data_IF_319075515097
#
_entry.id   IF_319075515097
#
_cell.length_a   1.000
_cell.length_b   1.000
_cell.length_c   1.000
_cell.angle_alpha   90.00
_cell.angle_beta   90.00
_cell.angle_gamma   90.00
#
_symmetry.space_group_name_H-M   'P 1'
#
loop_
_entity.id
_entity.type
_entity.pdbx_description
1 polymer ?
#
# COMPACT_ATOMS: atom_id res chain seq x y z
N UNK A 1 -44.24 3.89 -33.71
CA UNK A 1 -43.48 4.17 -32.45
C UNK A 1 -42.47 3.19 -32.22
N UNK A 2 -40.97 3.57 -32.98
CA UNK A 2 -39.59 2.71 -32.59
C UNK A 2 -38.91 3.44 -31.65
N UNK A 3 -38.84 2.56 -30.68
CA UNK A 3 -37.86 2.97 -29.43
C UNK A 3 -36.87 3.18 -30.01
N UNK A 4 -36.37 4.41 -29.65
CA UNK A 4 -34.53 4.91 -29.33
C UNK A 4 -34.09 3.82 -28.79
N UNK A 5 -32.81 2.79 -29.25
CA UNK A 5 -31.73 2.31 -28.37
C UNK A 5 -30.97 3.62 -27.48
N UNK A 6 -31.29 3.13 -26.58
CA UNK A 6 -29.93 4.63 -25.99
C UNK A 6 -28.51 3.13 -25.86
N UNK A 7 -27.77 3.71 -26.58
CA UNK A 7 -26.68 3.16 -26.70
C UNK A 7 -26.05 3.97 -25.30
N UNK A 8 -25.63 3.13 -24.35
CA UNK A 8 -24.87 2.87 -23.28
C UNK A 8 -24.10 3.41 -23.78
N UNK A 9 -23.18 4.74 -23.32
CA UNK A 9 -21.98 5.12 -23.63
C UNK A 9 -21.01 4.31 -22.67
N UNK A 10 -20.18 3.63 -23.04
CA UNK A 10 -18.80 3.32 -22.20
C UNK A 10 -17.94 4.15 -21.55
N UNK A 11 -18.64 5.00 -20.85
CA UNK A 11 -17.63 6.02 -20.47
C UNK A 11 -17.02 5.75 -19.09
N UNK A 12 -15.86 5.40 -18.70
CA UNK A 12 -15.39 4.99 -17.36
C UNK A 12 -15.49 6.25 -16.51
N UNK A 13 -15.96 5.55 -16.20
CA UNK A 13 -16.70 6.64 -14.34
C UNK A 13 -15.37 6.84 -14.14
N UNK A 14 -15.87 8.37 -13.37
CA UNK A 14 -14.49 8.99 -12.87
C UNK A 14 -14.25 8.04 -11.68
N UNK A 15 -14.96 7.28 -10.87
CA UNK A 15 -14.59 6.70 -9.71
C UNK A 15 -13.85 5.37 -10.22
N UNK A 16 -13.77 5.04 -11.75
CA UNK A 16 -12.67 4.11 -11.63
C UNK A 16 -11.67 4.60 -12.31
N UNK A 17 -11.43 5.71 -12.91
CA UNK A 17 -10.00 6.30 -13.17
C UNK A 17 -9.60 6.21 -11.96
N UNK A 18 -10.38 7.14 -10.94
CA UNK A 18 -9.55 7.54 -9.60
C UNK A 18 -9.39 5.80 -8.76
N UNK A 19 -9.58 4.81 -8.77
CA UNK A 19 -9.19 3.58 -8.44
C UNK A 19 -7.86 3.18 -9.00
N UNK A 20 -7.72 3.73 -10.63
CA UNK A 20 -6.62 3.13 -10.97
C UNK A 20 -5.75 4.00 -10.70
N UNK A 21 -5.68 5.07 -10.47
CA UNK A 21 -4.60 6.17 -9.95
C UNK A 21 -4.47 5.68 -8.44
N UNK A 22 -5.42 4.90 -7.40
CA UNK A 22 -4.80 4.67 -6.15
C UNK A 22 -4.11 3.52 -6.70
N UNK A 23 -4.61 2.58 -7.68
CA UNK A 23 -3.57 1.38 -7.63
C UNK A 23 -2.42 1.62 -7.73
N UNK A 24 -2.13 2.76 -9.03
CA UNK A 24 -0.71 3.03 -9.24
C UNK A 24 0.12 3.42 -8.29
N UNK A 25 -0.55 4.54 -7.70
CA UNK A 25 0.04 5.30 -6.28
C UNK A 25 0.83 4.14 -5.49
N UNK A 26 -0.58 3.03 -5.00
CA UNK A 26 0.50 2.18 -3.89
C UNK A 26 1.47 1.37 -4.32
N UNK A 27 0.81 0.93 -5.67
CA UNK A 27 2.36 0.33 -6.16
C UNK A 27 3.97 1.18 -6.58
N UNK A 28 3.70 2.36 -7.07
CA UNK A 28 4.99 3.32 -6.53
C UNK A 28 5.14 3.81 -5.47
N UNK A 29 4.09 4.26 -4.18
CA UNK A 29 4.87 4.11 -2.98
C UNK A 29 5.22 3.06 -2.50
N UNK A 30 4.96 1.71 -2.72
CA UNK A 30 5.49 0.90 -2.38
C UNK A 30 6.74 0.16 -2.80
N UNK A 31 7.26 0.00 -3.64
CA UNK A 31 8.31 0.06 -4.71
C UNK A 31 9.27 1.50 -4.28
N UNK A 32 9.08 2.63 -4.52
CA UNK A 32 9.97 3.48 -3.80
C UNK A 32 9.99 3.47 -2.22
N UNK A 33 9.03 3.21 -1.06
CA UNK A 33 9.35 2.84 0.16
C UNK A 33 10.69 1.49 0.11
N UNK A 34 10.71 0.70 -0.98
CA UNK A 34 11.57 -0.35 -0.90
C UNK A 34 13.37 -0.16 -0.67
N UNK A 35 13.61 1.33 -1.47
CA UNK A 35 14.73 1.81 -1.38
C UNK A 35 14.69 2.50 -0.27
N UNK A 36 14.48 2.87 0.71
CA UNK A 36 14.97 3.18 2.55
C UNK A 36 14.90 2.05 2.81
N UNK A 37 15.01 0.67 2.90
CA UNK A 37 15.81 -0.54 3.36
C UNK A 37 16.85 -1.00 2.67
N UNK A 38 17.37 -0.28 2.38
CA UNK A 38 18.70 -1.19 1.33
C UNK A 38 19.98 -0.34 2.11
N UNK A 39 19.27 0.67 2.60
CA UNK A 39 20.48 0.78 3.83
C UNK A 39 20.88 -0.65 5.27
N UNK A 40 20.18 -1.06 5.28
CA UNK A 40 20.48 -2.09 5.99
C UNK A 40 21.24 -3.32 5.78
N UNK A 41 22.31 -3.57 6.75
CA UNK A 41 22.84 -4.66 6.50
C UNK A 41 21.85 -5.93 6.80
N UNK A 42 21.62 -6.06 8.06
CA UNK A 42 20.40 -7.37 8.29
C UNK A 42 19.26 -7.69 7.29
N UNK A 43 19.38 -8.80 6.50
CA UNK A 43 18.37 -9.24 5.90
C UNK A 43 17.02 -8.99 6.16
N UNK A 44 16.89 -9.57 8.10
CA UNK A 44 15.49 -8.87 8.70
C UNK A 44 14.81 -7.81 8.32
N UNK A 45 15.59 -6.61 8.24
CA UNK A 45 14.56 -5.44 8.07
C UNK A 45 14.83 -4.73 6.38
N UNK A 46 15.42 -5.71 5.68
CA UNK A 46 15.38 -5.45 4.00
C UNK A 46 13.82 -6.53 3.97
N UNK A 47 13.63 -7.55 4.73
CA UNK A 47 12.10 -8.26 4.57
C UNK A 47 11.09 -7.57 4.04
N UNK A 48 10.09 -7.68 3.11
CA UNK A 48 8.99 -7.34 2.83
C UNK A 48 8.13 -8.54 2.11
N UNK A 49 7.12 -8.49 2.47
CA UNK A 49 6.01 -9.35 1.96
C UNK A 49 5.13 -8.56 1.30
N UNK A 50 4.80 -9.20 -0.02
CA UNK A 50 3.59 -8.28 -0.51
C UNK A 50 2.24 -9.70 -0.34
N UNK A 51 1.48 -9.61 -0.45
CA UNK A 51 -0.32 -9.95 -0.34
C UNK A 51 -1.53 -9.85 -1.06
N UNK A 52 -1.83 -10.33 -2.29
CA UNK A 52 -2.88 -10.24 -2.74
C UNK A 52 -3.75 -10.52 -2.26
N UNK A 53 -4.87 -10.52 -1.92
CA UNK A 53 -5.82 -10.76 -1.07
C UNK A 53 -7.41 -11.19 -2.58
N UNK A 54 -7.01 -10.49 -3.85
CA UNK A 54 -8.33 -10.65 -4.28
C UNK A 54 -8.23 -11.94 -4.55
N UNK A 55 -9.67 -12.93 -4.34
CA UNK A 55 -10.21 -13.94 -3.99
C UNK A 55 -10.76 -14.57 -2.73
N UNK A 56 -9.65 -13.09 -1.53
CA UNK A 56 -10.67 -13.89 -0.42
C UNK A 56 -11.71 -13.63 -0.19
N UNK A 57 -12.24 -14.20 -0.14
CA UNK A 57 -14.05 -14.01 0.43
C UNK A 57 -14.10 -13.58 2.04
N UNK A 58 -12.75 -13.97 2.84
CA UNK A 58 -13.03 -13.83 4.27
C UNK A 58 -12.61 -11.87 4.55
N UNK A 59 -12.04 -11.25 3.36
CA UNK A 59 -11.77 -10.31 3.67
C UNK A 59 -11.86 -9.22 2.20
N UNK A 60 -13.74 -9.44 1.93
CA UNK A 60 -13.80 -9.21 0.55
C UNK A 60 -13.45 -7.62 0.39
N UNK A 61 -13.00 -6.83 1.22
CA UNK A 61 -12.72 -5.16 0.75
C UNK A 61 -11.32 -5.29 1.44
N UNK A 62 -10.24 -5.51 0.99
CA UNK A 62 -8.89 -5.90 1.18
C UNK A 62 -8.53 -6.27 -0.27
N UNK A 63 -7.75 -5.65 -0.66
CA UNK A 63 -6.92 -5.91 -1.70
C UNK A 63 -5.93 -6.37 -1.97
N UNK A 64 -4.61 -5.65 -1.52
CA UNK A 64 -3.47 -5.77 -1.41
C UNK A 64 -2.65 -5.20 -0.09
N UNK A 65 -1.35 -5.86 0.41
CA UNK A 65 -0.98 -5.19 1.37
C UNK A 65 0.81 -5.45 0.91
N UNK A 66 1.32 -4.68 1.35
CA UNK A 66 2.90 -4.18 1.38
C UNK A 66 3.17 -4.40 2.93
N UNK A 67 4.20 -5.12 3.31
CA UNK A 67 4.19 -5.63 4.63
C UNK A 67 5.95 -5.04 4.55
N UNK A 68 6.65 -4.97 5.24
CA UNK A 68 7.59 -4.99 6.22
C UNK A 68 8.48 -5.14 7.94
N UNK A 69 9.27 -4.91 8.42
CA UNK A 69 9.50 -4.69 9.53
C UNK A 69 9.21 -3.23 10.39
N UNK A 70 8.94 -2.13 8.83
CA UNK A 70 8.72 -1.02 9.63
C UNK A 70 7.65 -0.40 9.29
N UNK A 71 6.37 -0.95 8.72
CA UNK A 71 5.07 -0.43 7.52
C UNK A 71 4.35 -1.75 7.57
N UNK A 72 3.32 -1.07 7.81
CA UNK A 72 2.25 -1.82 6.77
C UNK A 72 1.56 -1.00 5.82
N UNK A 73 1.51 -0.74 4.62
CA UNK A 73 0.57 -0.37 3.72
C UNK A 73 -0.38 -1.68 3.01
N UNK A 74 -1.62 -0.98 2.88
CA UNK A 74 -2.48 -1.75 2.77
C UNK A 74 -3.59 -0.89 1.40
N UNK A 75 -4.01 -1.46 0.61
CA UNK A 75 -4.91 -1.16 -0.37
C UNK A 75 -6.67 -1.94 0.06
N UNK A 76 -7.23 -1.15 0.37
CA UNK A 76 -8.72 -1.80 0.34
C UNK A 76 -9.73 -1.04 -0.20
N UNK A 77 -11.08 -1.39 -0.32
CA UNK A 77 -12.71 -0.75 -0.58
C UNK A 77 -13.39 -0.05 0.09
N UNK A 78 -13.47 1.19 0.16
CA UNK A 78 -13.90 1.35 1.36
C UNK A 78 -15.84 0.69 1.39
N UNK A 79 -17.25 1.42 1.79
CA UNK A 79 -18.25 0.98 1.77
C UNK A 79 -18.78 1.50 0.08
N UNK A 80 -18.28 2.59 -0.53
CA UNK A 80 -18.61 3.14 -1.77
C UNK A 80 -18.35 1.90 -2.91
N UNK A 81 -17.10 1.09 -2.67
CA UNK A 81 -16.93 0.69 -3.41
C UNK A 81 -15.22 1.47 -4.26
N UNK A 82 -14.16 2.45 -3.35
CA UNK A 82 -13.60 3.19 -3.83
C UNK A 82 -12.29 2.88 -2.88
N UNK A 83 -11.16 2.77 -3.76
CA UNK A 83 -9.89 2.46 -3.13
C UNK A 83 -9.42 3.43 -2.15
N UNK A 84 -8.65 2.86 -1.07
CA UNK A 84 -8.36 3.81 -0.26
C UNK A 84 -6.71 2.93 -0.06
N UNK A 85 -5.86 3.77 0.32
CA UNK A 85 -4.50 3.47 0.70
C UNK A 85 -4.82 3.71 2.37
N UNK A 86 -3.93 2.40 2.75
CA UNK A 86 -3.97 2.84 5.28
C UNK A 86 -2.59 2.92 5.09
N UNK A 87 -1.71 3.57 5.48
CA UNK A 87 -0.45 3.32 6.37
C UNK A 87 -0.54 3.12 7.55
N UNK A 88 0.50 2.18 8.13
CA UNK A 88 0.61 1.59 9.71
C UNK A 88 2.29 1.58 9.70
N UNK A 89 2.58 2.49 10.78
CA UNK A 89 4.00 1.77 11.08
C UNK A 89 4.10 1.23 12.56
N UNK A 90 4.97 0.77 12.28
CA UNK A 90 5.38 -0.59 13.62
C UNK A 90 6.04 0.12 14.70
N UNK A 91 5.57 -0.10 16.16
CA UNK A 91 5.78 0.33 17.55
C UNK A 91 7.16 0.03 17.57
N UNK A 92 7.70 -1.20 17.93
CA UNK A 92 9.03 -1.60 17.91
C UNK A 92 10.16 -0.92 16.53
N UNK A 93 9.58 -1.17 15.56
CA UNK A 93 10.55 -0.17 14.76
C UNK A 93 10.81 1.16 15.13
N UNK A 94 9.94 2.26 15.14
CA UNK A 94 10.66 3.94 15.65
C UNK A 94 11.01 3.34 16.44
N UNK A 95 10.54 2.59 18.00
CA UNK A 95 11.28 2.91 19.33
C UNK A 95 12.66 2.41 18.97
N UNK A 96 13.25 1.29 18.11
CA UNK A 96 14.88 1.51 17.84
C UNK A 96 15.58 2.11 16.69
N UNK A 97 14.42 2.29 15.67
CA UNK A 97 15.21 3.38 14.65
C UNK A 97 14.84 4.51 14.77
N UNK A 98 14.29 5.22 15.51
CA UNK A 98 13.34 6.49 15.56
C UNK A 98 12.24 6.73 14.15
N UNK A 99 12.44 7.77 13.97
CA UNK A 99 10.78 8.31 13.19
C UNK A 99 11.81 8.81 11.92
N UNK A 100 12.81 8.21 11.33
CA UNK A 100 13.46 8.85 10.22
C UNK A 100 13.02 8.39 8.83
N UNK A 101 12.81 6.90 8.73
CA UNK A 101 12.54 6.26 8.47
C UNK A 101 10.84 6.67 8.04
N UNK A 102 10.18 6.83 9.04
CA UNK A 102 8.44 6.95 8.95
C UNK A 102 8.57 8.41 8.24
N UNK A 103 9.04 9.37 8.26
CA UNK A 103 8.83 10.63 8.21
C UNK A 103 9.40 10.76 6.63
N UNK A 104 10.36 9.88 5.81
CA UNK A 104 10.78 9.38 4.74
C UNK A 104 9.89 8.69 3.99
N UNK A 105 8.92 7.45 4.86
CA UNK A 105 7.95 6.99 4.00
C UNK A 105 6.59 7.83 3.59
N UNK A 106 6.39 8.77 4.68
CA UNK A 106 5.23 9.95 4.83
C UNK A 106 5.59 10.95 3.35
N UNK A 107 6.85 11.46 3.45
CA UNK A 107 7.47 12.07 1.95
C UNK A 107 6.97 11.53 0.63
N UNK A 108 7.07 10.28 0.28
CA UNK A 108 7.00 9.23 -0.54
C UNK A 108 5.30 9.41 -0.88
N UNK A 109 5.08 9.09 0.21
CA UNK A 109 3.31 9.02 0.00
C UNK A 109 2.73 10.34 -0.46
N UNK A 110 2.60 11.34 0.22
CA UNK A 110 2.64 12.60 -0.28
C UNK A 110 3.08 12.91 -1.60
N UNK A 111 4.23 13.23 -2.27
CA UNK A 111 4.71 13.06 -3.25
C UNK A 111 3.96 12.34 -4.34
N UNK A 112 3.50 11.28 -4.24
CA UNK A 112 3.20 10.33 -5.07
C UNK A 112 1.71 10.77 -4.90
N UNK A 113 0.77 11.01 -3.78
CA UNK A 113 -0.87 11.09 -4.04
C UNK A 113 -1.08 13.03 -4.30
N UNK A 114 -0.27 13.77 -4.45
CA UNK A 114 -0.52 15.11 -4.40
C UNK A 114 -1.11 15.58 -5.86
N UNK A 115 -2.06 16.20 -5.86
CA UNK A 115 -2.28 16.85 -7.12
C UNK A 115 -1.09 17.64 -8.27
N UNK A 116 -0.26 18.22 -7.51
CA UNK A 116 0.98 18.25 -8.31
C UNK A 116 1.55 17.45 -8.63
N UNK A 117 2.07 16.56 -8.75
CA UNK A 117 2.52 15.05 -9.12
C UNK A 117 1.27 14.37 -10.22
N UNK A 118 0.23 13.99 -9.55
CA UNK A 118 -0.67 13.56 -10.36
C UNK A 118 -1.65 14.10 -11.21
N UNK A 119 -2.16 13.41 -11.98
CA UNK A 119 -2.86 13.80 -13.29
C UNK A 119 -4.35 14.02 -12.46
N UNK A 120 -4.85 13.03 -11.18
CA UNK A 120 -5.94 12.70 -10.48
C UNK A 120 -5.62 13.17 -8.88
N UNK A 121 -6.00 14.42 -8.25
CA UNK A 121 -5.78 14.19 -6.68
C UNK A 121 -6.30 13.45 -6.00
N UNK A 122 -5.50 12.21 -5.33
CA UNK A 122 -6.14 11.49 -4.99
C UNK A 122 -5.32 11.61 -2.99
N UNK A 123 -4.77 12.31 -2.71
CA UNK A 123 -4.27 12.39 -1.38
C UNK A 123 -5.93 12.49 -0.21
N UNK A 124 -6.78 12.63 -0.59
CA UNK A 124 -8.26 12.35 0.04
C UNK A 124 -8.73 10.73 0.40
N UNK A 125 -8.22 9.65 -0.40
CA UNK A 125 -7.91 8.33 -0.44
C UNK A 125 -6.47 7.84 0.19
N UNK A 126 -5.67 8.54 0.70
CA UNK A 126 -5.09 8.27 2.08
C UNK A 126 -5.22 8.18 3.53
N UNK A 127 -4.66 7.11 4.02
CA UNK A 127 -4.99 7.31 5.78
C UNK A 127 -4.06 6.92 6.22
N UNK A 128 -3.11 8.26 6.96
CA UNK A 128 -2.26 7.95 8.01
C UNK A 128 -2.89 7.36 9.46
N UNK A 129 -2.31 6.21 9.68
CA UNK A 129 -2.89 5.75 10.83
C UNK A 129 -1.56 6.87 12.24
N UNK A 130 -2.21 7.58 12.76
CA UNK A 130 -1.22 8.38 13.86
C UNK A 130 -0.81 7.85 14.78
N UNK A 131 -1.16 6.26 14.98
CA UNK A 131 -0.95 5.60 16.23
C UNK A 131 -0.58 4.46 15.75
N UNK A 132 1.13 3.47 16.40
CA UNK A 132 1.63 3.04 16.14
C UNK A 132 0.94 1.38 16.27
N UNK A 133 1.07 0.20 15.23
CA UNK A 133 0.77 -1.06 15.53
C UNK A 133 1.60 -2.34 15.30
N UNK A 134 1.51 -3.13 16.06
CA UNK A 134 2.61 -3.94 16.05
C UNK A 134 2.41 -4.79 14.85
N UNK A 135 3.00 -4.20 13.71
CA UNK A 135 2.58 -4.86 12.49
C UNK A 135 3.11 -6.19 12.27
N UNK A 136 3.87 -6.48 12.26
CA UNK A 136 4.47 -8.09 12.64
C UNK A 136 3.97 -9.26 13.37
N UNK A 137 3.08 -8.84 14.71
CA UNK A 137 1.93 -9.42 14.72
C UNK A 137 0.66 -9.92 14.12
N UNK A 138 0.30 -8.37 13.46
CA UNK A 138 -0.56 -8.23 12.70
C UNK A 138 -0.37 -9.34 10.96
N UNK A 139 0.64 -9.35 10.64
CA UNK A 139 1.08 -10.08 9.66
C UNK A 139 1.36 -11.50 9.79
N UNK A 140 1.66 -11.52 11.08
CA UNK A 140 1.91 -13.51 11.05
C UNK A 140 0.40 -13.67 11.10
N UNK A 141 -0.47 -13.42 12.08
CA UNK A 141 -1.93 -13.86 12.15
C UNK A 141 -2.23 -14.07 10.37
N UNK A 142 -2.25 -12.85 9.86
CA UNK A 142 -2.74 -12.52 8.10
C UNK A 142 -1.95 -13.83 7.12
N UNK A 143 -0.84 -13.88 7.20
CA UNK A 143 -0.65 -15.17 6.76
C UNK A 143 -1.13 -16.40 6.92
N UNK A 144 -1.20 -16.56 8.42
CA UNK A 144 -1.63 -17.71 8.63
C UNK A 144 -3.12 -17.84 8.68
N UNK A 145 -4.04 -16.84 8.51
CA UNK A 145 -5.35 -16.93 8.83
C UNK A 145 -6.20 -16.61 7.02
N UNK A 146 -6.41 -18.23 7.15
CA UNK A 146 -6.93 -18.35 6.10
C UNK A 146 -6.16 -18.96 4.00
N UNK A 147 -6.59 -18.98 3.25
CA UNK A 147 -6.07 -19.41 1.93
C UNK A 147 -5.48 -17.99 1.35
N UNK A 148 -4.42 -17.77 1.20
CA UNK A 148 -4.16 -16.77 0.67
C UNK A 148 -3.35 -17.13 -0.88
N UNK A 149 -3.44 -16.95 -1.40
CA UNK A 149 -3.76 -17.62 -3.22
C UNK A 149 -2.37 -16.88 -3.41
N UNK A 150 -1.72 -15.78 -3.46
CA UNK A 150 -0.67 -15.16 -3.40
C UNK A 150 -0.07 -14.41 -2.10
N UNK A 151 1.13 -15.12 -1.86
CA UNK A 151 1.98 -14.45 -0.81
C UNK A 151 3.36 -14.33 -1.59
N UNK A 152 4.05 -13.35 -2.04
CA UNK A 152 5.34 -13.20 -1.93
C UNK A 152 6.15 -12.77 -0.81
N UNK A 153 6.98 -13.29 -0.50
CA UNK A 153 8.43 -12.43 0.52
C UNK A 153 9.59 -13.06 -0.38
N UNK A 154 10.14 -10.99 -0.28
CA UNK A 154 11.10 -11.11 -0.99
C UNK A 154 12.45 -10.35 0.03
N UNK A 155 13.59 -10.23 -0.24
CA UNK A 155 14.66 -9.39 0.74
C UNK A 155 15.11 -8.16 -0.31
N UNK A 156 15.09 -7.16 -0.03
CA UNK A 156 15.54 -5.87 -1.26
C UNK A 156 16.88 -6.06 -0.90
N UNK A 157 17.80 -5.94 -1.95
CA UNK A 157 19.36 -5.89 -2.33
C UNK A 157 19.87 -5.15 -0.92
N UNK A 158 21.03 -5.27 -0.26
CA UNK A 158 21.81 -4.18 -0.01
C UNK A 158 22.45 -3.54 -0.26
N UNK A 159 22.47 -2.16 -0.60
CA UNK A 159 23.19 -1.10 -0.93
C UNK A 159 24.63 -0.46 0.15
N UNK A 160 25.70 -0.66 -0.05
CA UNK A 160 26.75 -0.28 0.51
C UNK A 160 27.42 1.00 -0.25
N UNK A 161 26.62 2.34 0.64
CA UNK A 161 27.46 3.15 0.07
C UNK A 161 28.77 3.53 0.43
N UNK A 162 29.17 3.49 -0.97
CA UNK A 162 30.97 3.91 -1.60
C UNK A 162 31.16 5.18 -0.71
N UNK A 163 31.95 5.68 0.09
CA UNK A 163 32.37 6.39 1.29
C UNK A 163 32.82 7.35 0.50
#
# INVERSE_FOLDING_TARGET
MTKKVEQQSTGTTPDHLRNEAVTKAFEKISEESLHLLKVFESAQYRTVATVDHLGNDRYPNLVRESISYFWNLTLSKNKTGNLVIYFSYDTEAISKFGTMIYNQTLRTIFATTSAATANVNIEDSVRINSVTKNVKDFFFKRIMDGENESVSIKAVEHVTQQK
#
